data_IF_729618572364
#
_entry.id   IF_729618572364
#
_cell.length_a   1.000
_cell.length_b   1.000
_cell.length_c   1.000
_cell.angle_alpha   90.00
_cell.angle_beta   90.00
_cell.angle_gamma   90.00
#
_symmetry.space_group_name_H-M   'P 1'
#
loop_
_entity.id
_entity.type
_entity.pdbx_description
1 polymer ?
#
# COMPACT_ATOMS: atom_id res chain seq x y z
N UNK A 1 21.47 3.36 -5.06
CA UNK A 1 20.91 2.45 -3.47
C UNK A 1 19.31 3.01 -3.04
N UNK A 2 18.31 2.03 -2.91
CA UNK A 2 16.98 2.31 -2.71
C UNK A 2 16.87 2.43 -1.09
N UNK A 3 16.39 4.12 -1.37
CA UNK A 3 15.98 4.96 0.07
C UNK A 3 15.13 4.27 0.74
N UNK A 4 14.27 3.40 0.94
CA UNK A 4 13.51 2.65 1.34
C UNK A 4 13.42 1.29 1.50
N UNK A 5 13.35 0.43 2.55
CA UNK A 5 13.25 -1.32 2.65
C UNK A 5 11.55 -1.20 3.03
N UNK A 6 11.63 -2.28 2.90
CA UNK A 6 10.21 -3.22 3.41
C UNK A 6 10.77 -3.28 4.85
N UNK A 7 9.31 -2.65 5.89
CA UNK A 7 9.48 -2.62 7.07
C UNK A 7 9.54 -1.62 7.74
N UNK A 8 9.71 -0.33 7.06
CA UNK A 8 10.02 1.05 7.59
C UNK A 8 8.62 1.72 7.83
N UNK A 9 8.86 2.71 8.83
CA UNK A 9 8.20 3.32 8.66
C UNK A 9 7.64 4.71 7.82
N UNK A 10 7.03 5.23 7.79
CA UNK A 10 6.48 6.12 6.36
C UNK A 10 5.59 7.22 6.66
N UNK A 11 5.70 8.46 6.18
CA UNK A 11 4.45 9.43 5.69
C UNK A 11 4.27 10.04 4.75
N UNK A 12 2.84 10.23 4.43
CA UNK A 12 2.47 10.60 3.25
C UNK A 12 2.55 12.37 3.02
N UNK A 13 3.54 12.56 2.07
CA UNK A 13 3.92 14.02 2.40
C UNK A 13 3.05 14.33 1.46
N UNK A 14 1.96 14.02 0.00
CA UNK A 14 0.87 14.42 -0.27
C UNK A 14 0.04 13.85 -0.94
N UNK A 15 -1.27 14.30 -1.87
CA UNK A 15 -2.00 12.99 -2.03
C UNK A 15 -3.81 13.11 -0.83
N UNK A 16 -4.27 11.90 -1.50
CA UNK A 16 -5.77 11.97 -0.58
C UNK A 16 -5.38 11.55 0.90
N UNK A 17 -4.50 10.98 0.84
CA UNK A 17 -3.96 10.08 2.46
C UNK A 17 -3.05 11.37 3.18
N UNK A 18 -2.87 12.24 2.59
CA UNK A 18 -1.73 12.69 3.32
C UNK A 18 -1.40 13.23 4.94
N UNK A 19 -0.33 13.09 5.77
CA UNK A 19 -0.10 13.05 6.86
C UNK A 19 -0.29 11.94 7.72
N UNK A 20 -0.75 10.47 7.01
CA UNK A 20 -0.57 9.37 7.55
C UNK A 20 0.38 8.39 7.34
N UNK A 21 0.99 8.18 8.18
CA UNK A 21 1.47 6.96 8.95
C UNK A 21 1.38 5.64 8.70
N UNK A 22 2.18 4.81 7.90
CA UNK A 22 1.92 3.34 7.78
C UNK A 22 3.46 2.66 7.63
N UNK A 23 3.20 1.36 7.65
CA UNK A 23 4.72 0.41 7.92
C UNK A 23 4.50 0.07 6.46
N UNK A 24 5.87 -0.06 5.53
CA UNK A 24 6.11 -0.14 3.97
C UNK A 24 5.56 -1.62 4.25
N UNK A 25 4.58 -2.13 3.21
CA UNK A 25 4.74 -3.79 3.15
C UNK A 25 5.64 -3.88 2.17
N UNK A 26 5.81 -3.64 0.77
CA UNK A 26 6.55 -4.40 -0.54
C UNK A 26 6.38 -2.88 -1.36
N UNK A 27 8.30 -2.91 -1.38
CA UNK A 27 8.39 -2.34 -2.83
C UNK A 27 8.27 -2.63 -3.65
N UNK A 28 7.75 -1.99 -5.21
CA UNK A 28 7.36 -2.57 -6.06
C UNK A 28 8.58 -2.05 -6.78
N UNK A 29 9.08 -3.05 -7.70
CA UNK A 29 10.07 -3.05 -9.02
C UNK A 29 9.69 -1.67 -9.78
N UNK A 30 8.65 -1.21 -10.17
CA UNK A 30 8.05 -0.29 -10.99
C UNK A 30 8.20 1.21 -10.24
N UNK A 31 8.86 1.47 -9.10
CA UNK A 31 9.14 2.56 -8.21
C UNK A 31 7.98 3.19 -7.06
N UNK A 32 7.09 2.14 -7.18
CA UNK A 32 5.71 2.37 -6.46
C UNK A 32 5.82 1.17 -5.13
N UNK A 33 5.19 1.76 -3.62
CA UNK A 33 5.44 1.00 -2.22
C UNK A 33 3.97 0.71 -1.96
N UNK A 34 3.39 -0.36 -1.30
CA UNK A 34 2.98 -0.76 -0.75
C UNK A 34 2.56 -0.66 0.76
N UNK A 35 1.68 0.73 1.25
CA UNK A 35 1.70 0.93 2.83
C UNK A 35 0.41 0.86 3.03
N UNK A 36 0.58 -0.22 4.49
CA UNK A 36 -0.36 -0.51 5.28
C UNK A 36 -1.49 1.28 5.83
N UNK A 37 -2.91 0.45 5.34
CA UNK A 37 -3.96 1.15 5.48
C UNK A 37 -3.84 2.02 4.43
N UNK A 38 -3.14 2.32 3.76
CA UNK A 38 -3.28 3.96 2.50
C UNK A 38 -3.50 2.94 1.37
N UNK A 39 -4.44 4.23 0.98
CA UNK A 39 -5.27 4.21 -0.51
C UNK A 39 -6.04 2.97 -0.59
N UNK A 40 -6.87 2.84 0.20
CA UNK A 40 -7.65 1.65 0.81
C UNK A 40 -8.80 1.65 -0.51
N UNK A 41 -9.01 0.89 -1.40
CA UNK A 41 -10.39 1.24 -2.81
C UNK A 41 -11.27 0.37 -2.34
N UNK A 42 -12.62 -0.05 -2.48
CA UNK A 42 -13.68 -1.05 -2.64
C UNK A 42 -13.32 -1.65 -3.78
N UNK A 43 -13.50 -2.74 -4.31
CA UNK A 43 -13.33 -4.09 -5.65
C UNK A 43 -14.14 -4.00 -5.79
N UNK A 44 -15.28 -4.35 -6.60
CA UNK A 44 -16.31 -4.97 -7.08
C UNK A 44 -15.69 -6.37 -7.33
N UNK A 45 -16.05 -7.68 -6.67
CA UNK A 45 -15.47 -9.28 -7.33
C UNK A 45 -16.60 -10.02 -7.05
N UNK A 46 -16.84 -10.69 -8.52
CA UNK A 46 -17.54 -11.35 -8.96
C UNK A 46 -17.24 -12.84 -7.99
N UNK A 47 -18.37 -13.29 -7.31
CA UNK A 47 -18.60 -14.34 -6.38
C UNK A 47 -17.51 -15.90 -6.93
N UNK A 48 -16.75 -16.04 -6.03
CA UNK A 48 -15.73 -16.91 -6.15
C UNK A 48 -16.94 -18.45 -6.05
N UNK A 49 -17.03 -19.11 -7.24
CA UNK A 49 -17.79 -20.55 -6.71
C UNK A 49 -16.60 -21.94 -6.72
N UNK A 50 -15.46 -21.32 -6.24
CA UNK A 50 -14.75 -22.50 -5.57
C UNK A 50 -14.41 -22.26 -4.11
N UNK A 51 -15.25 -21.32 -3.37
CA UNK A 51 -14.82 -21.01 -1.90
C UNK A 51 -16.31 -21.46 -1.38
N UNK A 52 -16.57 -22.88 -1.13
CA UNK A 52 -17.49 -23.31 0.02
C UNK A 52 -17.06 -23.90 0.61
#
# INVERSE_FOLDING_TARGET
MQKLKSGDEVIVIAGKNKGERGKLMKVLTNGRVMVEGINMVKKHVRPNPNEQ
#
